data_IF_235580261897
#
_entry.id   IF_235580261897
#
_cell.length_a   1.000
_cell.length_b   1.000
_cell.length_c   1.000
_cell.angle_alpha   90.00
_cell.angle_beta   90.00
_cell.angle_gamma   90.00
#
_symmetry.space_group_name_H-M   'P 1'
#
loop_
_entity.id
_entity.type
_entity.pdbx_description
1 polymer ?
#
# COMPACT_ATOMS: atom_id res chain seq x y z
N UNK A 1 2.96 -19.51 25.13
CA UNK A 1 2.17 -19.80 24.89
C UNK A 1 3.37 -21.46 24.88
N UNK A 2 3.26 -22.74 25.12
CA UNK A 2 3.93 -23.65 24.37
C UNK A 2 3.32 -24.50 23.25
N UNK A 3 3.89 -25.06 22.22
CA UNK A 3 2.99 -25.24 20.79
C UNK A 3 3.61 -26.58 20.38
N UNK A 4 2.58 -27.32 19.67
CA UNK A 4 2.77 -28.27 19.34
C UNK A 4 3.53 -28.60 18.07
N UNK A 5 4.66 -28.99 17.38
CA UNK A 5 5.38 -28.95 16.31
C UNK A 5 6.92 -28.82 16.37
N UNK A 6 7.29 -28.67 15.03
CA UNK A 6 9.24 -28.06 15.14
C UNK A 6 9.32 -26.96 13.95
N UNK A 7 8.42 -26.01 14.27
CA UNK A 7 8.27 -25.20 13.29
C UNK A 7 7.97 -23.79 13.98
N UNK A 8 8.49 -22.92 14.14
CA UNK A 8 8.41 -21.56 14.97
C UNK A 8 7.20 -20.61 14.20
N UNK A 9 6.48 -20.62 14.99
CA UNK A 9 5.70 -19.16 14.88
C UNK A 9 5.91 -17.78 15.19
N UNK A 10 6.12 -17.30 14.02
CA UNK A 10 6.34 -16.13 14.35
C UNK A 10 4.86 -14.64 13.80
N UNK A 11 5.06 -14.00 14.67
CA UNK A 11 3.99 -12.76 14.35
C UNK A 11 4.09 -12.03 13.12
N UNK A 12 2.81 -11.79 12.56
CA UNK A 12 2.82 -11.78 10.51
C UNK A 12 3.17 -9.98 10.71
N UNK A 13 3.09 -8.71 12.00
CA UNK A 13 3.39 -7.94 11.57
C UNK A 13 5.50 -7.36 12.27
N UNK A 14 5.69 -8.61 12.72
CA UNK A 14 7.01 -8.32 12.71
C UNK A 14 8.09 -8.97 11.48
N UNK A 15 7.40 -9.55 9.96
CA UNK A 15 8.22 -9.85 9.11
C UNK A 15 8.51 -8.86 8.36
N UNK A 16 8.07 -7.64 7.82
CA UNK A 16 8.39 -6.29 7.55
C UNK A 16 10.55 -6.34 7.88
N UNK A 17 10.64 -6.10 9.28
CA UNK A 17 11.69 -5.50 10.49
C UNK A 17 12.29 -7.13 10.10
N UNK A 18 12.03 -8.52 10.11
CA UNK A 18 13.15 -9.44 9.36
C UNK A 18 13.05 -9.52 8.18
N UNK A 19 12.72 -9.03 7.17
CA UNK A 19 12.17 -9.34 6.10
C UNK A 19 11.94 -10.62 6.10
N UNK A 20 11.57 -11.21 6.42
CA UNK A 20 10.95 -12.90 6.23
C UNK A 20 9.99 -12.68 5.90
N UNK A 21 10.16 -14.37 4.70
CA UNK A 21 8.30 -15.00 4.26
C UNK A 21 8.58 -16.36 5.08
N UNK A 22 7.70 -17.05 3.99
CA UNK A 22 7.13 -18.64 4.75
C UNK A 22 7.44 -19.63 3.43
N UNK A 23 8.45 -19.16 2.66
CA UNK A 23 8.51 -19.98 1.91
C UNK A 23 9.75 -21.36 2.24
N UNK A 24 10.19 -21.25 3.25
CA UNK A 24 10.82 -22.02 4.10
C UNK A 24 12.57 -21.47 4.31
N UNK A 25 12.42 -19.72 4.53
CA UNK A 25 13.37 -19.32 5.99
C UNK A 25 13.30 -19.59 7.07
N UNK A 26 14.29 -19.77 7.84
CA UNK A 26 14.73 -20.25 9.46
C UNK A 26 15.16 -19.23 9.98
N UNK A 27 14.68 -19.28 11.78
CA UNK A 27 15.11 -18.16 12.41
C UNK A 27 16.45 -18.96 13.32
N UNK A 28 17.02 -18.44 13.90
CA UNK A 28 17.91 -18.89 15.00
C UNK A 28 17.12 -18.72 16.30
N UNK A 29 16.81 -19.29 17.21
CA UNK A 29 16.48 -18.85 18.52
C UNK A 29 17.68 -19.08 20.03
N UNK A 30 17.72 -17.97 20.37
CA UNK A 30 18.39 -17.24 21.78
C UNK A 30 17.88 -17.20 23.00
N UNK A 31 18.56 -17.77 23.80
CA UNK A 31 17.75 -18.00 25.66
C UNK A 31 18.67 -17.10 26.60
N UNK A 32 18.09 -15.54 26.70
CA UNK A 32 18.79 -15.16 27.74
C UNK A 32 19.23 -15.51 28.81
N UNK A 33 20.32 -15.73 29.49
CA UNK A 33 19.97 -16.81 30.68
C UNK A 33 20.08 -15.35 31.98
N UNK A 34 21.25 -14.33 32.56
CA UNK A 34 21.37 -13.46 33.14
C UNK A 34 20.33 -12.71 33.56
N UNK A 35 20.05 -12.09 34.64
CA UNK A 35 18.94 -11.42 34.71
C UNK A 35 19.38 -10.15 34.15
N UNK A 36 20.37 -9.60 33.79
CA UNK A 36 20.70 -8.05 33.04
C UNK A 36 20.21 -8.39 31.58
N UNK A 37 20.45 -9.75 30.87
CA UNK A 37 20.12 -9.87 29.50
C UNK A 37 18.54 -10.12 29.07
N UNK A 38 17.81 -10.99 30.64
CA UNK A 38 16.47 -10.66 30.52
C UNK A 38 15.35 -9.21 30.49
N UNK A 39 16.62 -8.87 31.00
CA UNK A 39 15.76 -7.13 31.18
C UNK A 39 15.88 -6.19 29.95
N UNK A 40 17.27 -6.26 29.42
CA UNK A 40 17.85 -5.37 27.99
C UNK A 40 16.61 -6.32 27.12
N UNK A 41 16.15 -7.80 26.84
CA UNK A 41 15.45 -8.45 25.93
C UNK A 41 14.14 -7.89 25.92
N UNK A 42 13.84 -8.05 27.37
CA UNK A 42 12.05 -7.36 27.62
C UNK A 42 11.85 -5.79 27.28
N UNK A 43 12.93 -5.23 28.08
CA UNK A 43 12.86 -3.53 27.86
C UNK A 43 13.33 -2.81 26.27
N UNK A 44 14.62 -3.56 25.81
CA UNK A 44 15.14 -2.52 24.80
C UNK A 44 14.75 -3.48 23.72
N UNK A 45 14.65 -4.98 23.59
CA UNK A 45 14.56 -5.38 22.10
C UNK A 45 13.00 -5.88 22.15
N UNK A 46 12.31 -6.01 23.01
CA UNK A 46 10.79 -6.38 23.09
C UNK A 46 10.09 -5.83 21.55
N UNK A 47 9.58 -7.02 20.85
CA UNK A 47 8.95 -6.43 19.44
C UNK A 47 7.74 -4.72 19.76
N UNK A 48 6.93 -5.15 20.64
CA UNK A 48 6.02 -3.96 20.73
C UNK A 48 6.63 -3.15 21.33
N UNK A 49 8.07 -3.09 21.66
CA UNK A 49 8.53 -1.52 21.81
C UNK A 49 9.43 -0.79 20.59
N UNK A 50 9.36 -1.91 19.33
CA UNK A 50 10.33 -1.72 18.19
C UNK A 50 9.15 -1.65 17.00
N UNK A 51 8.62 -1.01 16.97
CA UNK A 51 7.24 -0.48 15.78
C UNK A 51 7.96 0.47 15.18
N UNK A 52 8.71 1.33 15.65
CA UNK A 52 8.98 2.44 14.37
C UNK A 52 10.32 1.95 14.01
N UNK A 53 11.09 2.40 12.61
CA UNK A 53 12.18 2.24 12.19
C UNK A 53 13.05 2.85 12.60
N UNK A 54 14.37 2.56 13.40
CA UNK A 54 15.44 3.82 13.89
C UNK A 54 15.90 4.67 13.19
N UNK A 55 15.95 4.35 11.63
CA UNK A 55 16.62 4.81 10.73
C UNK A 55 15.13 6.08 10.17
N UNK A 56 14.32 5.95 10.11
CA UNK A 56 13.23 7.14 9.65
C UNK A 56 12.12 7.41 10.63
N UNK A 57 11.85 6.97 11.40
CA UNK A 57 10.81 6.76 12.37
C UNK A 57 9.40 6.32 12.48
N UNK A 58 8.89 5.99 11.00
CA UNK A 58 8.14 5.46 10.11
C UNK A 58 7.78 4.21 11.25
N UNK A 59 6.65 3.33 10.85
CA UNK A 59 6.49 2.24 11.66
C UNK A 59 6.40 1.49 10.71
N UNK A 60 7.36 0.39 11.53
CA UNK A 60 7.24 -1.06 10.44
C UNK A 60 6.49 -2.03 10.55
N UNK A 61 6.06 -1.98 12.03
CA UNK A 61 4.93 -3.19 12.62
C UNK A 61 3.83 -2.47 11.69
N UNK A 62 3.51 -2.82 11.09
CA UNK A 62 1.85 -2.00 10.43
C UNK A 62 0.95 -3.17 9.73
N UNK A 63 -0.25 -2.87 9.37
CA UNK A 63 -1.03 -4.21 8.15
C UNK A 63 -0.15 -4.14 7.07
N UNK A 64 -0.15 -5.41 6.92
CA UNK A 64 0.90 -5.44 5.65
C UNK A 64 -0.32 -6.79 4.46
N UNK A 65 -0.19 -6.69 2.91
CA UNK A 65 -0.40 -7.67 2.09
C UNK A 65 -2.42 -7.81 2.78
N UNK A 66 -2.51 -9.07 2.67
CA UNK A 66 -3.96 -9.62 3.54
C UNK A 66 -4.76 -8.06 4.97
N UNK A 67 -4.36 -7.94 5.13
CA UNK A 67 -4.85 -7.37 6.17
C UNK A 67 -4.85 -6.29 5.59
N UNK A 68 -3.58 -5.29 4.90
CA UNK A 68 -4.52 -4.12 4.13
C UNK A 68 -5.38 -4.30 3.28
N UNK A 69 -5.44 -5.57 2.67
CA UNK A 69 -6.56 -5.89 1.44
C UNK A 69 -8.08 -5.41 1.87
N UNK A 70 -7.83 -6.50 3.69
CA UNK A 70 -9.39 -6.73 4.29
C UNK A 70 -10.04 -5.63 4.88
N UNK A 71 -9.05 -4.18 5.36
CA UNK A 71 -9.09 -2.79 6.08
C UNK A 71 -9.95 -2.08 4.73
N UNK A 72 -8.96 -2.10 3.51
CA UNK A 72 -9.41 -1.39 2.62
C UNK A 72 -10.94 -2.24 2.12
N UNK A 73 -10.94 -3.44 1.64
CA UNK A 73 -12.22 -3.73 1.64
C UNK A 73 -13.61 -3.13 2.35
N UNK A 74 -13.10 -3.46 3.94
CA UNK A 74 -14.12 -2.77 4.60
C UNK A 74 -14.22 -1.39 4.71
N UNK A 75 -13.80 -0.58 4.29
CA UNK A 75 -13.68 0.80 4.67
C UNK A 75 -14.13 1.34 3.24
N UNK A 76 -14.06 0.79 2.11
CA UNK A 76 -14.36 1.27 0.77
C UNK A 76 -16.06 1.62 0.54
N UNK A 77 -16.55 2.85 0.32
CA UNK A 77 -17.79 3.04 -0.09
C UNK A 77 -18.34 2.46 -1.28
N UNK A 78 -19.42 1.73 -1.11
CA UNK A 78 -20.22 1.59 -3.08
C UNK A 78 -21.80 2.28 -3.54
N UNK A 79 -21.07 3.36 -4.38
CA UNK A 79 -22.32 3.49 -4.00
C UNK A 79 -23.33 2.47 -4.76
N UNK A 80 -25.15 2.81 -4.90
CA UNK A 80 -26.16 1.79 -4.85
C UNK A 80 -25.72 0.46 -4.30
N UNK A 81 -24.96 0.07 -3.48
CA UNK A 81 -24.65 -1.15 -2.08
C UNK A 81 -26.49 -1.34 -2.04
N UNK A 82 -26.57 -2.60 -1.45
CA UNK A 82 -27.81 -3.15 -0.53
C UNK A 82 -28.11 -1.83 0.29
N UNK A 83 -29.20 -1.70 0.76
CA UNK A 83 -29.93 -0.68 1.65
C UNK A 83 -29.06 0.67 1.93
N UNK A 84 -28.15 0.81 0.95
CA UNK A 84 -27.68 2.97 0.61
C UNK A 84 -29.05 4.01 1.10
N UNK A 85 -28.34 4.77 1.90
CA UNK A 85 -28.87 5.65 2.36
C UNK A 85 -29.97 6.42 1.64
N UNK A 86 -31.23 6.42 1.24
CA UNK A 86 -32.16 7.44 0.33
C UNK A 86 -32.37 8.36 1.08
N UNK A 87 -32.55 9.53 0.57
CA UNK A 87 -33.17 10.51 0.85
C UNK A 87 -34.90 10.63 1.12
N UNK A 88 -35.23 11.38 2.12
CA UNK A 88 -36.92 11.40 2.37
C UNK A 88 -37.14 11.27 0.85
N UNK A 89 -38.53 10.73 0.29
CA UNK A 89 -39.16 11.19 -0.79
C UNK A 89 -40.92 11.21 0.07
N UNK A 90 -41.49 12.14 -1.49
CA UNK A 90 -42.87 12.48 -0.64
C UNK A 90 -43.98 11.35 0.27
N UNK A 91 -43.56 10.24 -0.53
CA UNK A 91 -44.58 9.18 0.00
C UNK A 91 -43.46 7.80 0.92
N UNK A 92 -42.27 8.64 1.78
CA UNK A 92 -41.35 7.47 2.35
C UNK A 92 -40.32 8.67 3.57
N UNK A 93 -40.38 8.40 4.71
CA UNK A 93 -39.13 8.96 5.36
C UNK A 93 -37.59 8.67 4.92
N UNK A 94 -36.61 8.84 5.64
CA UNK A 94 -35.46 8.64 5.01
C UNK A 94 -34.84 7.38 5.06
N UNK A 95 -34.36 6.27 4.50
CA UNK A 95 -33.93 4.93 4.58
C UNK A 95 -32.17 4.77 5.10
N UNK A 96 -32.05 3.89 5.45
CA UNK A 96 -30.77 3.90 5.48
C UNK A 96 -29.79 4.68 6.97
N UNK A 97 -31.24 5.13 7.79
CA UNK A 97 -30.50 5.09 9.05
C UNK A 97 -30.86 4.69 10.42
N UNK A 98 -29.71 4.17 10.86
CA UNK A 98 -29.91 3.48 12.29
C UNK A 98 -29.24 4.62 13.33
N UNK A 99 -29.83 3.88 14.60
CA UNK A 99 -29.95 4.43 15.74
C UNK A 99 -28.64 4.46 16.44
N UNK A 100 -28.08 3.25 16.16
CA UNK A 100 -26.62 2.65 16.47
C UNK A 100 -26.25 1.60 16.09
N UNK A 101 -24.26 1.36 16.11
CA UNK A 101 -23.68 0.65 15.38
C UNK A 101 -24.73 -1.50 15.50
N UNK A 102 -24.93 -1.52 16.62
CA UNK A 102 -25.45 -2.81 16.71
C UNK A 102 -26.81 -2.95 16.15
N UNK A 103 -27.12 -1.69 16.10
CA UNK A 103 -28.63 -2.01 14.69
C UNK A 103 -28.60 -2.31 13.56
N UNK A 104 -27.33 -1.48 13.08
CA UNK A 104 -26.42 -1.30 11.22
C UNK A 104 -26.21 -3.34 11.34
N UNK A 105 -25.29 -3.73 12.69
CA UNK A 105 -24.71 -5.08 12.55
C UNK A 105 -26.30 -6.09 12.46
N UNK A 106 -27.28 -5.79 13.46
CA UNK A 106 -28.29 -6.41 12.90
C UNK A 106 -28.78 -6.69 11.11
N UNK A 107 -28.70 -5.30 10.80
CA UNK A 107 -29.57 -5.36 9.89
C UNK A 107 -28.42 -6.13 8.58
N UNK A 108 -27.27 -5.54 8.75
CA UNK A 108 -26.53 -6.84 7.99
C UNK A 108 -26.52 -7.82 7.56
N UNK A 109 -26.70 -8.82 9.17
CA UNK A 109 -26.64 -9.93 9.82
C UNK A 109 -27.80 -10.72 9.08
N UNK A 110 -28.85 -10.08 8.89
CA UNK A 110 -30.36 -10.41 8.17
C UNK A 110 -29.76 -9.94 6.25
N UNK A 111 -29.05 -9.49 6.30
CA UNK A 111 -28.75 -8.91 4.83
C UNK A 111 -29.33 -7.92 4.12
N UNK A 112 -29.76 -7.69 5.11
CA UNK A 112 -30.98 -5.96 4.35
C UNK A 112 -29.63 -4.97 4.62
N UNK A 113 -28.41 -4.82 5.31
CA UNK A 113 -27.19 -4.09 5.05
C UNK A 113 -26.27 -4.54 4.31
N UNK A 114 -25.47 -3.86 3.34
CA UNK A 114 -23.58 -4.24 2.95
C UNK A 114 -23.30 -3.47 4.06
N UNK A 115 -22.21 -3.81 4.29
CA UNK A 115 -21.35 -2.77 5.33
C UNK A 115 -20.92 -1.92 5.08
N UNK A 116 -20.95 -1.56 3.46
CA UNK A 116 -20.15 -1.27 2.32
C UNK A 116 -21.16 0.00 1.80
N UNK A 117 -22.24 -0.27 2.15
CA UNK A 117 -22.95 0.87 1.95
C UNK A 117 -22.55 2.24 2.41
N UNK A 118 -23.59 3.18 2.11
CA UNK A 118 -23.58 4.29 2.43
C UNK A 118 -25.01 4.51 3.79
N UNK A 119 -24.34 4.64 4.81
CA UNK A 119 -25.77 4.98 6.28
C UNK A 119 -25.38 6.27 6.59
N UNK A 120 -26.37 6.43 7.71
CA UNK A 120 -26.73 7.92 8.75
C UNK A 120 -26.80 7.15 9.95
N UNK A 121 -25.62 6.91 10.81
CA UNK A 121 -25.59 6.44 12.38
C UNK A 121 -25.38 7.01 12.86
N UNK A 122 -25.86 7.12 14.12
CA UNK A 122 -25.98 7.71 15.83
C UNK A 122 -24.60 7.28 16.31
N UNK A 123 -23.99 7.67 16.43
CA UNK A 123 -22.56 7.24 17.41
C UNK A 123 -22.41 8.16 18.82
N UNK A 124 -21.82 7.13 19.77
CA UNK A 124 -21.84 7.78 21.29
C UNK A 124 -20.67 7.49 22.05
N UNK A 125 -19.81 6.50 21.36
CA UNK A 125 -18.37 6.09 21.76
C UNK A 125 -16.79 6.59 21.25
N UNK A 126 -17.58 7.06 19.35
CA UNK A 126 -16.45 7.69 18.90
C UNK A 126 -16.37 9.24 18.81
N UNK A 127 -15.02 9.68 18.78
CA UNK A 127 -15.07 10.95 19.02
C UNK A 127 -15.34 11.29 17.91
N UNK A 128 -16.07 12.33 17.48
CA UNK A 128 -16.13 12.84 15.96
C UNK A 128 -14.75 13.45 15.09
N UNK A 129 -14.80 14.18 14.06
CA UNK A 129 -13.17 14.64 13.18
C UNK A 129 -13.58 16.30 13.72
N UNK A 130 -12.21 16.04 14.01
CA UNK A 130 -12.06 18.29 14.23
C UNK A 130 -13.02 18.60 14.02
N UNK A 131 -13.12 19.14 12.79
CA UNK A 131 -14.30 19.86 12.25
C UNK A 131 -15.63 19.98 12.46
N UNK A 132 -16.04 18.42 13.05
CA UNK A 132 -17.94 18.25 13.35
C UNK A 132 -17.68 18.57 14.74
N UNK A 133 -16.56 17.77 15.66
CA UNK A 133 -16.27 18.37 17.22
C UNK A 133 -16.13 19.41 17.46
N UNK A 134 -15.52 20.57 16.45
CA UNK A 134 -15.69 22.34 16.71
C UNK A 134 -16.89 22.84 16.44
N UNK A 135 -17.41 22.25 15.67
CA UNK A 135 -19.23 22.66 15.01
C UNK A 135 -19.93 22.19 16.47
N UNK A 136 -20.22 21.22 16.69
CA UNK A 136 -21.06 20.51 17.40
C UNK A 136 -21.25 20.41 18.86
N UNK A 137 -20.08 20.61 19.32
CA UNK A 137 -19.45 20.99 20.26
C UNK A 137 -18.31 21.97 21.00
N UNK A 138 -17.85 22.58 20.10
CA UNK A 138 -17.73 24.25 20.45
C UNK A 138 -16.17 23.64 21.17
N UNK A 139 -15.82 24.65 22.30
CA UNK A 139 -14.90 24.60 23.16
C UNK A 139 -14.83 23.81 24.61
N UNK A 140 -16.57 22.85 24.76
CA UNK A 140 -16.29 21.83 25.75
C UNK A 140 -15.59 20.75 24.93
N UNK A 141 -15.76 20.49 23.94
CA UNK A 141 -15.08 19.74 22.98
C UNK A 141 -16.19 18.23 23.74
N UNK A 142 -15.66 17.06 22.32
CA UNK A 142 -16.89 16.05 22.61
C UNK A 142 -16.00 14.99 24.13
N UNK A 143 -17.82 14.65 24.31
CA UNK A 143 -17.46 13.16 25.94
C UNK A 143 -17.70 12.06 25.74
N UNK A 144 -17.56 11.05 25.95
CA UNK A 144 -17.87 9.84 25.76
C UNK A 144 -19.02 9.60 26.39
N UNK A 145 -20.21 9.42 25.19
CA UNK A 145 -22.01 9.30 25.40
C UNK A 145 -22.70 10.42 25.21
N UNK A 146 -21.87 11.42 24.52
CA UNK A 146 -22.82 12.17 23.83
C UNK A 146 -22.99 11.47 22.25
N UNK A 147 -24.28 11.73 22.00
CA UNK A 147 -24.21 11.52 20.40
C UNK A 147 -24.28 12.42 18.84
N UNK A 148 -23.42 12.25 17.98
CA UNK A 148 -23.22 12.87 17.16
C UNK A 148 -23.80 11.88 15.64
N UNK A 149 -24.31 12.37 14.79
CA UNK A 149 -24.67 11.31 13.57
C UNK A 149 -23.84 11.29 12.27
N UNK A 150 -23.38 10.36 12.15
CA UNK A 150 -22.08 10.35 11.32
C UNK A 150 -22.25 9.99 9.47
N UNK A 151 -22.24 10.56 8.59
CA UNK A 151 -22.76 10.02 7.50
C UNK A 151 -21.42 9.50 6.81
N UNK A 152 -21.18 7.71 6.96
CA UNK A 152 -20.24 6.77 6.75
C UNK A 152 -20.98 5.60 6.45
N UNK A 153 -19.81 4.14 6.46
CA UNK A 153 -20.53 2.76 6.05
C UNK A 153 -20.36 2.57 7.67
N UNK A 154 -20.68 1.24 7.60
CA UNK A 154 -20.94 0.27 8.75
C UNK A 154 -19.32 -0.07 8.93
N UNK A 155 -18.77 -0.26 7.84
CA UNK A 155 -17.15 -0.76 7.96
C UNK A 155 -16.21 0.41 8.36
N UNK A 156 -16.23 1.59 8.18
CA UNK A 156 -15.49 2.54 8.65
C UNK A 156 -15.89 2.51 10.42
N UNK A 157 -17.46 2.81 10.29
CA UNK A 157 -17.29 2.60 12.08
C UNK A 157 -16.72 1.58 13.02
N UNK A 158 -17.02 0.10 12.28
CA UNK A 158 -16.52 -1.15 12.78
C UNK A 158 -14.65 -0.60 12.55
N UNK A 159 -13.61 -0.13 11.69
CA UNK A 159 -12.54 0.11 11.52
C UNK A 159 -12.09 1.33 12.51
N UNK A 160 -13.23 2.30 12.78
CA UNK A 160 -12.84 2.89 14.21
C UNK A 160 -12.91 2.73 15.28
N UNK A 161 -13.73 1.90 15.99
CA UNK A 161 -13.53 1.55 17.21
C UNK A 161 -12.19 0.45 17.54
N UNK A 162 -11.71 0.32 16.49
CA UNK A 162 -10.34 -0.89 16.34
C UNK A 162 -9.46 0.55 17.66
N UNK A 163 -9.25 1.65 16.79
CA UNK A 163 -8.66 2.71 17.45
C UNK A 163 -8.65 3.05 18.88
N UNK A 164 -7.68 3.80 19.88
CA UNK A 164 -7.77 4.41 20.50
C UNK A 164 -9.32 4.92 21.02
N UNK A 165 -9.59 5.13 22.17
CA UNK A 165 -10.68 5.98 22.51
C UNK A 165 -10.32 7.65 23.02
N UNK A 166 -10.76 8.41 21.94
CA UNK A 166 -10.65 9.88 21.61
C UNK A 166 -9.77 10.31 20.68
N UNK A 167 -9.37 9.22 20.15
CA UNK A 167 -8.94 8.95 18.16
C UNK A 167 -10.04 9.77 17.65
N UNK A 168 -9.56 10.73 16.94
CA UNK A 168 -10.87 11.40 15.80
C UNK A 168 -11.34 10.28 14.83
N UNK A 169 -12.64 10.46 14.71
CA UNK A 169 -13.45 9.39 13.34
C UNK A 169 -12.92 9.71 11.97
N UNK A 170 -11.79 8.94 11.49
CA UNK A 170 -11.46 8.72 10.03
C UNK A 170 -12.77 8.27 9.26
N UNK A 171 -13.25 8.87 8.44
CA UNK A 171 -14.09 9.03 7.45
C UNK A 171 -13.49 8.87 5.65
N UNK A 172 -11.92 7.90 5.66
CA UNK A 172 -11.52 7.51 4.24
C UNK A 172 -11.33 6.02 3.97
N UNK A 173 -11.30 5.46 2.57
CA UNK A 173 -10.57 4.63 2.61
C UNK A 173 -8.86 3.96 3.11
N UNK A 174 -9.51 3.08 3.97
CA UNK A 174 -8.02 2.19 4.17
C UNK A 174 -6.90 1.91 3.37
N UNK A 175 -6.31 2.82 2.28
CA UNK A 175 -4.99 2.92 1.72
C UNK A 175 -4.08 2.38 2.30
N UNK A 176 -2.99 1.44 2.37
CA UNK A 176 -1.66 1.29 3.04
C UNK A 176 -1.33 2.75 3.79
N UNK A 177 -0.79 3.85 2.89
CA UNK A 177 -0.35 4.96 3.15
C UNK A 177 -1.35 5.81 4.32
N UNK A 178 -2.61 5.52 4.04
CA UNK A 178 -3.45 6.28 5.24
C UNK A 178 -3.61 5.48 6.79
N UNK A 179 -3.24 3.98 6.41
CA UNK A 179 -2.63 3.02 7.54
C UNK A 179 -1.31 3.42 8.27
N UNK A 180 -0.50 3.72 7.26
CA UNK A 180 0.26 4.01 8.14
C UNK A 180 0.85 5.58 8.93
N UNK A 181 -0.04 6.57 7.66
CA UNK A 181 -0.25 7.84 8.80
C UNK A 181 -0.67 7.95 10.28
N UNK A 182 -2.19 7.02 10.48
CA UNK A 182 -2.81 7.37 11.60
C UNK A 182 -1.64 6.11 12.15
N UNK A 183 -1.07 5.20 12.01
CA UNK A 183 -0.27 4.50 13.03
C UNK A 183 0.96 5.38 13.20
N UNK A 184 1.38 6.42 12.66
CA UNK A 184 2.62 7.54 12.92
C UNK A 184 2.03 8.50 14.08
N UNK A 185 0.82 9.07 13.61
CA UNK A 185 0.10 10.01 14.54
C UNK A 185 -0.53 8.92 16.05
N UNK A 186 -0.45 7.81 15.85
CA UNK A 186 -0.99 7.36 17.30
C UNK A 186 1.36 7.08 18.09
N UNK A 187 1.79 7.01 17.01
CA UNK A 187 3.17 6.45 17.88
C UNK A 187 3.73 8.02 18.66
N UNK A 188 3.04 9.16 17.69
CA UNK A 188 3.36 10.18 18.57
C UNK A 188 2.81 11.00 19.63
N UNK A 189 1.27 10.31 19.48
CA UNK A 189 0.46 11.25 20.52
C UNK A 189 0.17 10.14 21.36
N UNK A 190 0.36 8.74 21.55
CA UNK A 190 -0.51 7.83 22.51
C UNK A 190 0.90 7.42 23.13
N UNK A 191 1.10 6.61 24.15
CA UNK A 191 2.07 5.46 24.14
C UNK A 191 2.14 4.47 23.71
N UNK A 192 3.71 3.44 23.88
CA UNK A 192 3.60 2.84 22.22
C UNK A 192 2.96 1.33 22.88
N UNK A 193 2.23 1.33 24.11
CA UNK A 193 1.83 -0.43 24.17
C UNK A 193 0.07 0.01 23.83
N UNK A 194 -0.73 1.37 23.74
CA UNK A 194 -1.98 1.86 22.81
C UNK A 194 -1.43 1.13 21.23
N UNK A 195 -0.66 1.50 20.68
CA UNK A 195 -0.02 1.59 19.24
C UNK A 195 -0.12 -0.14 19.39
N UNK A 196 0.84 -0.68 20.45
CA UNK A 196 1.06 -2.04 19.79
C UNK A 196 -0.45 -2.91 19.68
N UNK A 197 -1.39 -2.76 20.75
CA UNK A 197 -2.51 -3.04 21.19
C UNK A 197 -3.36 -3.23 19.61
N UNK A 198 -3.23 -1.55 19.15
CA UNK A 198 -4.17 -1.19 18.27
C UNK A 198 -3.84 -1.78 16.69
N UNK A 199 -2.42 -2.38 16.38
CA UNK A 199 -2.29 -2.47 15.17
C UNK A 199 -2.20 -4.26 15.60
N UNK A 200 -2.24 -4.98 16.35
CA UNK A 200 -3.12 -6.30 16.66
C UNK A 200 -4.88 -6.21 16.57
N UNK A 201 -5.51 -5.37 16.97
CA UNK A 201 -7.00 -5.37 16.55
C UNK A 201 -6.93 -5.65 14.71
N UNK A 202 -6.11 -4.48 14.50
CA UNK A 202 -6.07 -3.87 12.68
C UNK A 202 -5.71 -5.25 11.95
N UNK A 203 -5.03 -5.88 12.77
CA UNK A 203 -4.35 -7.59 12.34
C UNK A 203 -5.56 -8.35 12.07
N UNK A 204 -5.89 -8.67 13.41
CA UNK A 204 -7.33 -9.83 13.53
C UNK A 204 -8.18 -9.11 12.46
N UNK A 205 -8.79 -7.47 12.53
CA UNK A 205 -10.23 -6.89 12.00
C UNK A 205 -9.68 -7.38 10.11
N UNK A 206 -8.11 -6.88 10.02
CA UNK A 206 -7.44 -7.24 8.44
C UNK A 206 -7.85 -8.54 8.05
N UNK A 207 -7.59 -9.69 8.57
CA UNK A 207 -7.33 -10.89 8.47
C UNK A 207 -8.84 -11.49 8.29
N UNK A 208 -9.75 -10.65 8.74
CA UNK A 208 -11.07 -11.58 9.04
C UNK A 208 -11.68 -11.06 7.87
N UNK A 209 -11.62 -9.43 7.45
CA UNK A 209 -12.02 -9.25 6.56
C UNK A 209 -11.45 -9.40 4.53
N UNK A 210 -9.95 -9.63 5.09
CA UNK A 210 -9.41 -9.81 3.39
C UNK A 210 -10.17 -11.23 3.12
N UNK A 211 -10.04 -12.16 4.38
CA UNK A 211 -11.01 -13.58 4.17
C UNK A 211 -12.83 -13.21 3.41
N UNK A 212 -13.28 -12.56 3.47
CA UNK A 212 -15.11 -11.67 3.24
C UNK A 212 -14.77 -10.93 1.95
N UNK A 213 -13.50 -10.47 1.67
CA UNK A 213 -13.39 -9.84 0.29
C UNK A 213 -13.57 -10.13 -1.06
N UNK A 214 -13.85 -11.46 -1.06
CA UNK A 214 -13.68 -11.79 -2.54
C UNK A 214 -12.62 -11.86 -3.42
N UNK A 215 -11.48 -11.34 -3.03
CA UNK A 215 -10.41 -11.57 -3.82
C UNK A 215 -9.83 -12.66 -3.50
N UNK A 216 -9.83 -12.91 -5.43
CA UNK A 216 -9.34 -13.87 -5.96
C UNK A 216 -8.72 -14.17 -7.07
N UNK A 217 -8.01 -15.11 -8.03
CA UNK A 217 -7.47 -14.98 -9.40
C UNK A 217 -8.01 -15.62 -10.01
N UNK A 218 -8.79 -15.52 -11.09
CA UNK A 218 -9.28 -16.41 -12.00
C UNK A 218 -8.56 -15.64 -13.85
N UNK A 219 -8.63 -16.24 -14.55
CA UNK A 219 -8.07 -16.67 -15.71
C UNK A 219 -9.50 -15.56 -16.78
N UNK A 220 -10.83 -15.26 -15.59
CA UNK A 220 -12.00 -14.21 -16.07
C UNK A 220 -11.41 -12.48 -15.56
N UNK A 221 -10.40 -13.05 -14.12
CA UNK A 221 -10.07 -11.84 -13.59
C UNK A 221 -8.87 -10.96 -14.94
N UNK A 222 -8.35 -11.57 -15.23
CA UNK A 222 -7.19 -11.00 -16.24
C UNK A 222 -7.74 -10.42 -17.81
N UNK A 223 -8.25 -9.06 -17.90
CA UNK A 223 -8.99 -8.46 -18.73
C UNK A 223 -7.92 -7.75 -19.36
N UNK A 224 -8.20 -8.12 -21.14
CA UNK A 224 -7.19 -7.67 -21.88
C UNK A 224 -8.02 -6.54 -22.84
N UNK A 225 -7.26 -5.30 -23.01
CA UNK A 225 -8.15 -4.03 -23.36
C UNK A 225 -8.32 -4.62 -24.47
N UNK A 226 -9.62 -3.93 -24.67
CA UNK A 226 -9.95 -4.31 -26.51
C UNK A 226 -8.87 -3.70 -27.65
N UNK A 227 -9.01 -2.11 -27.23
CA UNK A 227 -7.79 -1.80 -28.12
C UNK A 227 -6.60 -1.96 -28.16
N UNK A 228 -6.33 -3.13 -27.80
CA UNK A 228 -4.88 -3.60 -27.58
C UNK A 228 -4.56 -3.76 -28.73
N UNK A 229 -4.81 -4.20 -29.95
CA UNK A 229 -4.55 -4.80 -31.41
C UNK A 229 -4.47 -3.53 -32.21
N UNK A 230 -5.41 -2.77 -31.88
CA UNK A 230 -5.64 -0.94 -32.65
C UNK A 230 -3.98 -0.35 -32.00
N UNK A 231 -3.38 -0.30 -31.02
CA UNK A 231 -2.59 0.24 -30.49
C UNK A 231 -1.60 -0.15 -31.03
N UNK A 232 -1.06 -1.92 -31.09
CA UNK A 232 -0.24 -1.87 -31.56
C UNK A 232 -0.25 -1.73 -32.64
N UNK A 233 -0.41 -1.82 -33.68
CA UNK A 233 -0.50 -1.87 -35.14
C UNK A 233 -0.23 -0.34 -36.06
N UNK A 234 -0.84 0.56 -35.31
CA UNK A 234 -0.47 1.86 -35.17
C UNK A 234 1.41 2.05 -34.80
N UNK A 235 1.31 1.74 -33.97
CA UNK A 235 3.03 1.65 -33.64
C UNK A 235 3.86 0.72 -34.08
N UNK A 236 3.54 -0.51 -34.42
CA UNK A 236 3.93 -1.26 -35.85
C UNK A 236 4.14 -0.38 -37.36
N UNK A 237 2.85 0.49 -37.83
CA UNK A 237 3.28 1.17 -38.82
C UNK A 237 4.68 2.58 -38.19
N UNK A 238 4.24 3.06 -37.17
CA UNK A 238 5.70 3.94 -37.38
C UNK A 238 6.71 3.11 -36.93
N UNK A 239 7.12 1.88 -36.48
CA UNK A 239 8.24 1.13 -36.17
C UNK A 239 8.87 0.69 -38.08
N UNK A 240 8.25 0.42 -38.76
CA UNK A 240 8.58 0.20 -39.85
C UNK A 240 8.75 1.58 -41.04
N UNK A 241 7.76 2.55 -40.37
CA UNK A 241 8.62 3.59 -41.31
C UNK A 241 10.21 3.85 -41.00
N UNK A 242 10.24 4.16 -39.43
CA UNK A 242 11.85 4.20 -39.48
C UNK A 242 12.85 3.03 -40.10
N UNK A 243 12.03 2.16 -39.89
CA UNK A 243 13.03 0.61 -40.75
C UNK A 243 12.99 1.51 -42.42
N UNK A 244 12.03 1.60 -42.90
CA UNK A 244 12.32 1.89 -44.13
C UNK A 244 13.38 3.25 -44.11
N UNK A 245 13.51 4.11 -42.86
CA UNK A 245 14.57 5.43 -43.28
C UNK A 245 15.80 4.60 -43.17
N UNK A 246 15.95 4.03 -42.24
CA UNK A 246 17.10 3.29 -42.28
C UNK A 246 17.85 2.16 -43.42
N UNK A 247 16.52 1.89 -44.05
CA UNK A 247 17.16 0.96 -45.03
C UNK A 247 17.53 2.21 -46.76
N UNK A 248 16.92 3.36 -46.34
CA UNK A 248 17.14 4.37 -47.26
C UNK A 248 19.12 5.10 -47.06
N UNK A 249 19.60 4.59 -45.44
CA UNK A 249 20.72 5.29 -45.36
C UNK A 249 19.99 6.39 -44.68
N UNK A 250 19.30 6.96 -44.14
CA UNK A 250 18.91 8.15 -43.88
C UNK A 250 19.22 7.99 -41.97
N UNK A 251 19.16 7.20 -41.59
CA UNK A 251 19.74 6.99 -40.00
C UNK A 251 20.90 5.81 -40.00
N UNK A 252 21.00 6.18 -38.79
CA UNK A 252 22.47 4.80 -38.50
C UNK A 252 21.73 4.08 -37.81
N UNK A 253 22.63 2.82 -37.19
CA UNK A 253 22.16 1.75 -36.59
C UNK A 253 21.22 2.31 -34.99
N UNK A 254 21.94 3.03 -34.66
CA UNK A 254 22.05 3.24 -33.05
C UNK A 254 21.07 4.37 -32.72
N UNK A 255 21.00 5.52 -33.64
CA UNK A 255 19.74 6.47 -34.16
C UNK A 255 18.52 5.17 -34.36
N UNK A 256 18.51 4.42 -35.11
CA UNK A 256 17.36 3.58 -35.17
C UNK A 256 17.03 2.80 -34.30
N UNK A 257 17.62 2.28 -33.61
CA UNK A 257 17.65 1.28 -32.09
C UNK A 257 17.00 2.56 -31.23
N UNK A 258 17.37 3.34 -30.84
CA UNK A 258 17.04 4.82 -29.85
C UNK A 258 15.86 5.16 -30.29
N UNK A 259 15.49 5.29 -31.92
CA UNK A 259 13.98 6.14 -32.01
C UNK A 259 12.84 4.73 -32.00
N UNK A 260 13.11 3.17 -32.63
CA UNK A 260 12.48 2.36 -31.71
C UNK A 260 11.94 2.25 -30.39
N UNK A 261 12.98 2.09 -29.37
CA UNK A 261 12.72 2.05 -28.28
C UNK A 261 11.93 3.27 -27.93
N UNK A 262 12.40 4.25 -28.18
CA UNK A 262 10.85 5.57 -27.67
C UNK A 262 9.34 5.30 -28.10
N UNK A 263 9.54 4.36 -29.34
CA UNK A 263 8.37 4.06 -30.15
C UNK A 263 7.55 3.17 -29.28
N UNK A 264 8.17 2.38 -28.73
CA UNK A 264 7.78 0.60 -28.01
C UNK A 264 7.55 1.61 -26.57
N UNK A 265 7.94 2.56 -25.57
CA UNK A 265 8.39 3.26 -24.36
C UNK A 265 6.21 3.49 -24.42
N UNK A 266 6.14 4.43 -25.30
CA UNK A 266 5.01 5.24 -25.80
C UNK A 266 4.16 3.94 -25.76
N UNK A 267 4.07 3.19 -26.62
CA UNK A 267 3.00 1.98 -27.06
C UNK A 267 2.83 1.42 -25.46
N UNK A 268 3.76 0.87 -24.99
CA UNK A 268 3.68 0.08 -23.30
C UNK A 268 2.95 1.01 -22.64
N UNK A 269 3.26 2.37 -22.79
CA UNK A 269 2.44 3.43 -21.90
C UNK A 269 1.08 3.53 -22.38
N UNK A 270 0.87 3.66 -23.49
CA UNK A 270 -0.55 3.79 -24.04
C UNK A 270 -1.28 2.52 -23.30
N UNK A 271 -0.83 1.65 -23.65
CA UNK A 271 -1.67 0.14 -23.49
C UNK A 271 -1.70 -0.03 -22.15
N UNK A 272 -1.04 0.53 -21.34
CA UNK A 272 -1.08 0.75 -19.75
C UNK A 272 -2.21 1.24 -19.33
N UNK A 273 -2.15 2.73 -20.11
CA UNK A 273 -3.40 3.89 -19.62
C UNK A 273 -4.92 2.91 -20.22
N UNK A 274 -4.76 2.27 -21.45
CA UNK A 274 -6.07 1.54 -21.99
C UNK A 274 -6.52 0.38 -21.02
N UNK A 275 -5.77 -0.12 -20.17
CA UNK A 275 -5.75 -1.47 -19.55
C UNK A 275 -6.24 -0.41 -18.24
N UNK A 276 -5.97 0.58 -17.09
CA UNK A 276 -6.41 0.92 -15.86
C UNK A 276 -7.75 1.66 -16.47
N UNK A 277 -8.54 2.25 -17.72
CA UNK A 277 -9.33 2.57 -18.51
C UNK A 277 -10.35 1.46 -18.15
N UNK A 278 -9.71 0.08 -18.89
CA UNK A 278 -10.89 -0.91 -19.11
C UNK A 278 -10.97 -1.56 -18.23
N UNK A 279 -10.28 -1.73 -17.10
CA UNK A 279 -10.20 -2.32 -15.58
C UNK A 279 -11.43 -1.85 -14.77
N UNK A 280 -12.55 -2.98 -14.65
CA UNK A 280 -13.35 -2.03 -13.08
C UNK A 280 -12.88 -2.21 -11.96
N UNK A 281 -12.99 -1.15 -11.04
CA UNK A 281 -12.25 -1.36 -9.78
C UNK A 281 -12.62 -2.13 -8.62
N UNK A 282 -13.52 -3.32 -8.79
CA UNK A 282 -14.02 -4.19 -7.97
C UNK A 282 -13.11 -5.22 -8.24
N UNK A 283 -12.65 -5.66 -10.02
CA UNK A 283 -11.91 -6.34 -9.65
C UNK A 283 -10.56 -7.05 -9.42
N UNK A 284 -9.95 -8.00 -8.43
CA UNK A 284 -9.70 -7.89 -7.04
C UNK A 284 -7.81 -8.29 -7.83
N UNK A 285 -7.47 -7.61 -8.98
CA UNK A 285 -6.01 -7.63 -9.44
C UNK A 285 -5.75 -6.12 -9.06
N UNK A 286 -6.99 -5.22 -9.88
CA UNK A 286 -6.81 -4.09 -9.38
C UNK A 286 -6.98 -3.29 -8.06
N UNK A 287 -7.79 -4.52 -7.27
CA UNK A 287 -7.74 -3.91 -5.66
C UNK A 287 -6.74 -4.22 -4.58
N UNK A 288 -6.26 -5.01 -5.53
CA UNK A 288 -4.69 -5.98 -4.54
C UNK A 288 -3.64 -4.87 -4.82
N UNK A 289 -3.51 -4.16 -5.74
CA UNK A 289 -2.54 -2.89 -6.18
C UNK A 289 -3.08 -1.80 -6.10
N UNK A 290 -4.45 -0.91 -5.92
CA UNK A 290 -4.71 -0.25 -5.68
C UNK A 290 -4.94 0.28 -4.04
N UNK A 291 -5.33 -1.02 -3.48
CA UNK A 291 -5.24 -0.49 -2.09
C UNK A 291 -3.78 -0.36 -1.33
N UNK A 292 -2.43 -0.69 -2.21
CA UNK A 292 -1.09 -0.74 -1.61
C UNK A 292 -0.74 -1.84 -1.03
N UNK A 293 -1.15 -3.00 -0.71
CA UNK A 293 -1.35 -4.56 -0.43
C UNK A 293 -0.13 -4.85 -0.70
N UNK A 294 0.09 -5.31 -2.18
CA UNK A 294 1.75 -5.61 -3.18
C UNK A 294 0.88 -5.08 -4.31
N UNK A 295 2.25 -5.82 -5.26
CA UNK A 295 2.53 -5.26 -6.20
C UNK A 295 2.26 -3.91 -6.66
N UNK A 296 2.68 -4.04 -8.10
CA UNK A 296 2.70 -2.47 -8.99
C UNK A 296 1.59 -2.79 -10.55
N UNK A 297 0.73 -1.65 -11.09
CA UNK A 297 0.41 -1.33 -12.02
C UNK A 297 1.11 -1.74 -13.49
N UNK A 298 2.80 -2.11 -13.53
CA UNK A 298 3.28 -1.73 -14.15
C UNK A 298 3.40 -3.49 -14.26
N UNK A 299 3.22 -4.82 -13.01
CA UNK A 299 3.13 -6.25 -13.51
C UNK A 299 1.74 -5.98 -14.02
N UNK A 300 1.07 -5.58 -13.24
CA UNK A 300 -0.59 -5.89 -13.93
C UNK A 300 -0.72 -5.45 -15.74
N UNK A 301 0.44 -3.96 -16.26
CA UNK A 301 0.45 -4.46 -17.52
C UNK A 301 0.80 -5.17 -18.08
N UNK A 302 2.15 -6.10 -17.45
CA UNK A 302 2.85 -7.19 -18.04
C UNK A 302 1.91 -8.43 -17.87
N UNK A 303 0.95 -8.58 -17.15
CA UNK A 303 0.27 -9.85 -17.21
C UNK A 303 -0.94 -9.48 -18.07
N UNK A 304 -1.54 -8.48 -18.26
CA UNK A 304 -2.74 -8.83 -19.17
C UNK A 304 -2.23 -7.68 -20.37
N UNK A 305 -1.66 -7.01 -20.50
CA UNK A 305 -1.44 -5.73 -21.76
C UNK A 305 -0.36 -6.13 -22.33
N UNK A 306 0.96 -6.10 -22.02
CA UNK A 306 1.77 -6.44 -23.00
C UNK A 306 3.23 -6.38 -22.02
N UNK A 307 4.46 -7.31 -22.12
CA UNK A 307 5.60 -7.06 -21.57
C UNK A 307 6.31 -6.06 -21.67
N UNK A 308 6.38 -5.65 -23.18
CA UNK A 308 7.26 -4.13 -23.67
C UNK A 308 8.53 -4.92 -23.60
N UNK A 309 9.52 -3.77 -23.74
CA UNK A 309 10.94 -3.59 -24.18
C UNK A 309 11.72 -4.85 -23.14
N UNK A 310 12.39 -5.59 -23.74
CA UNK A 310 13.38 -6.17 -22.66
C UNK A 310 15.26 -5.96 -22.88
N UNK A 311 15.48 -6.19 -21.65
CA UNK A 311 16.99 -5.99 -21.79
C UNK A 311 18.10 -7.54 -22.35
N UNK A 312 19.00 -7.11 -23.03
CA UNK A 312 19.63 -8.03 -23.70
C UNK A 312 21.19 -7.89 -22.37
N UNK A 313 21.96 -8.94 -22.19
CA UNK A 313 22.94 -9.55 -21.41
C UNK A 313 23.93 -8.73 -21.26
N UNK A 314 24.16 -7.11 -22.49
CA UNK A 314 25.13 -6.08 -22.28
C UNK A 314 24.22 -4.88 -21.52
N UNK A 315 22.62 -4.96 -21.43
CA UNK A 315 22.24 -4.05 -20.66
C UNK A 315 21.42 -3.09 -21.89
N UNK A 316 21.44 -3.19 -22.68
CA UNK A 316 20.84 -2.46 -24.12
C UNK A 316 19.23 -2.53 -24.04
N UNK A 317 18.37 -2.54 -24.30
CA UNK A 317 17.25 -2.77 -24.80
C UNK A 317 17.03 -3.29 -26.64
N UNK A 318 16.63 -4.76 -26.16
CA UNK A 318 16.21 -5.25 -28.16
C UNK A 318 15.33 -3.83 -27.94
N UNK A 319 15.65 -3.71 -29.42
CA UNK A 319 14.41 -2.84 -30.11
C UNK A 319 13.21 -3.50 -30.29
N UNK A 320 13.10 -4.80 -30.76
CA UNK A 320 11.90 -5.75 -30.85
C UNK A 320 11.26 -6.18 -29.36
N UNK A 321 10.56 -5.39 -29.40
CA UNK A 321 9.51 -5.68 -27.73
C UNK A 321 8.86 -7.09 -27.70
N UNK A 322 8.50 -7.74 -26.65
CA UNK A 322 7.59 -8.84 -26.69
C UNK A 322 6.19 -8.23 -26.33
N UNK A 323 5.46 -8.16 -27.40
CA UNK A 323 4.09 -7.82 -27.36
C UNK A 323 3.04 -8.63 -26.95
N UNK A 324 3.45 -10.02 -26.83
CA UNK A 324 2.25 -10.72 -25.88
C UNK A 324 2.19 -10.33 -24.51
N UNK A 325 1.21 -10.77 -23.85
CA UNK A 325 1.43 -11.19 -22.25
C UNK A 325 1.69 -12.23 -22.08
N UNK A 326 1.42 -12.42 -20.22
CA UNK A 326 1.66 -13.87 -19.68
C UNK A 326 0.09 -14.34 -19.69
N UNK A 327 -0.66 -13.73 -19.94
CA UNK A 327 -2.32 -14.32 -20.01
C UNK A 327 -2.33 -14.89 -20.98
N UNK A 328 -1.78 -14.14 -22.65
CA UNK A 328 -1.70 -14.59 -23.90
C UNK A 328 -0.59 -15.91 -24.04
N UNK A 329 0.82 -15.71 -23.60
CA UNK A 329 1.42 -16.76 -23.66
C UNK A 329 1.98 -16.11 -24.48
N UNK A 330 3.68 -16.46 -24.03
CA UNK A 330 4.95 -15.52 -25.11
C UNK A 330 5.46 -16.96 -25.85
N UNK A 331 5.35 -16.54 -26.76
CA UNK A 331 6.38 -17.28 -28.31
C UNK A 331 7.27 -17.42 -27.62
N UNK A 332 8.32 -18.70 -28.67
CA UNK A 332 9.42 -19.31 -28.34
C UNK A 332 10.46 -18.24 -27.97
N UNK A 333 10.94 -17.39 -29.20
CA UNK A 333 11.37 -15.97 -29.27
C UNK A 333 11.24 -15.33 -28.36
N UNK A 334 10.49 -14.73 -27.68
CA UNK A 334 9.74 -13.42 -27.06
C UNK A 334 10.04 -13.99 -25.90
N UNK A 335 9.72 -15.65 -24.87
CA UNK A 335 10.19 -16.07 -23.91
C UNK A 335 11.56 -16.34 -23.66
N UNK A 336 12.59 -17.04 -25.05
CA UNK A 336 13.73 -16.74 -24.98
C UNK A 336 15.14 -15.69 -24.42
N UNK A 337 14.13 -14.20 -24.84
CA UNK A 337 14.80 -12.79 -25.45
C UNK A 337 14.54 -12.47 -24.14
N UNK A 338 13.94 -12.86 -23.25
CA UNK A 338 12.94 -12.27 -22.03
C UNK A 338 13.88 -13.19 -21.00
N UNK A 339 14.36 -14.14 -21.20
CA UNK A 339 15.07 -14.98 -19.69
C UNK A 339 16.83 -14.14 -20.12
N UNK A 340 17.28 -13.28 -20.81
CA UNK A 340 18.36 -12.88 -20.36
C UNK A 340 18.23 -11.71 -19.24
N UNK A 341 17.38 -10.99 -19.62
CA UNK A 341 17.06 -9.74 -18.52
C UNK A 341 16.64 -10.58 -17.24
N UNK A 342 15.87 -11.79 -17.02
CA UNK A 342 15.50 -12.49 -16.09
C UNK A 342 16.95 -13.23 -15.15
N UNK A 343 17.76 -13.52 -16.00
CA UNK A 343 18.74 -14.38 -15.11
C UNK A 343 19.94 -13.22 -14.79
N UNK A 344 20.05 -12.17 -15.19
CA UNK A 344 21.21 -10.92 -14.79
C UNK A 344 20.73 -10.33 -14.09
N UNK A 345 18.94 -10.04 -14.32
CA UNK A 345 18.53 -9.53 -12.84
C UNK A 345 19.03 -10.64 -11.13
N UNK A 346 18.49 -11.36 -11.43
CA UNK A 346 19.44 -12.57 -10.20
C UNK A 346 20.96 -12.54 -10.12
N UNK A 347 21.37 -12.32 -11.24
CA UNK A 347 22.81 -12.61 -10.66
C UNK A 347 23.41 -11.15 -9.94
N UNK A 348 22.61 -9.91 -10.80
CA UNK A 348 23.30 -8.80 -9.97
C UNK A 348 22.32 -8.72 -8.84
N UNK A 349 21.06 -8.89 -8.85
CA UNK A 349 20.84 -9.12 -6.81
C UNK A 349 21.86 -9.29 -5.99
N UNK A 350 22.26 -11.04 -6.33
CA UNK A 350 23.38 -11.53 -5.43
C UNK A 350 24.92 -10.87 -5.32
N UNK A 351 25.05 -10.18 -6.47
CA UNK A 351 26.32 -9.39 -6.58
C UNK A 351 26.13 -7.91 -5.39
N UNK A 352 25.19 -7.36 -5.46
CA UNK A 352 24.66 -6.22 -4.81
C UNK A 352 24.63 -6.47 -3.65
N UNK A 353 23.80 -7.29 -3.29
CA UNK A 353 23.80 -7.63 -1.71
C UNK A 353 25.55 -8.01 -1.14
N UNK A 354 26.50 -8.34 -1.75
CA UNK A 354 28.31 -8.30 -1.49
C UNK A 354 28.81 -7.03 -1.21
N UNK A 355 28.03 -6.01 -2.06
CA UNK A 355 28.53 -4.92 -2.10
C UNK A 355 28.04 -3.83 -0.76
N UNK A 356 26.50 -4.50 -0.41
CA UNK A 356 25.99 -3.23 0.31
C UNK A 356 26.03 -3.92 1.72
N UNK A 357 26.25 -5.56 1.75
CA UNK A 357 27.29 -5.58 3.09
C UNK A 357 28.25 -5.34 3.06
N UNK A 358 29.41 -5.09 2.02
CA UNK A 358 30.45 -4.00 2.54
C UNK A 358 30.48 -3.23 3.07
N UNK A 359 29.67 -1.80 2.43
CA UNK A 359 29.52 -0.30 2.58
C UNK A 359 29.09 -0.84 3.66
N UNK A 360 28.13 -1.40 4.49
CA UNK A 360 27.98 -1.47 5.80
C UNK A 360 28.60 -1.19 6.87
N UNK A 361 29.41 -3.14 6.66
CA UNK A 361 30.75 -2.87 7.47
C UNK A 361 31.60 -1.67 8.00
N UNK A 362 31.68 -0.84 6.35
CA UNK A 362 32.51 -0.03 6.19
C UNK A 362 32.05 1.30 7.38
N UNK A 363 30.56 1.55 7.17
CA UNK A 363 30.03 2.54 7.64
C UNK A 363 29.93 1.87 9.32
N UNK A 364 29.60 0.79 9.35
CA UNK A 364 29.87 0.76 11.20
C UNK A 364 31.39 0.83 11.66
N UNK A 365 32.45 0.64 11.26
CA UNK A 365 33.96 0.21 11.56
C UNK A 365 33.76 1.96 11.92
N UNK A 366 33.75 2.82 11.10
CA UNK A 366 33.78 4.38 11.38
C UNK A 366 32.98 4.67 12.16
N UNK A 367 31.88 4.24 12.52
CA UNK A 367 30.78 5.34 13.21
C UNK A 367 30.88 4.37 14.83
N UNK A 368 31.47 2.94 14.92
CA UNK A 368 31.11 2.16 16.54
C UNK A 368 31.29 2.87 17.53
N UNK A 369 32.13 3.95 17.57
CA UNK A 369 32.67 4.79 19.01
C UNK A 369 31.53 5.96 18.90
N UNK A 370 31.19 6.23 18.23
CA UNK A 370 30.07 7.31 17.99
C UNK A 370 28.97 7.11 18.98
N UNK A 371 29.10 7.81 20.49
CA UNK A 371 28.16 7.19 21.61
C UNK A 371 27.71 8.65 21.93
N UNK A 372 26.59 8.58 22.25
CA UNK A 372 25.85 9.83 23.13
C UNK A 372 26.15 10.06 24.53
N UNK A 373 27.26 11.27 25.07
CA UNK A 373 28.06 11.27 26.73
C UNK A 373 27.25 12.28 27.32
N UNK A 374 26.96 13.26 26.53
CA UNK A 374 26.54 14.54 27.34
C UNK A 374 25.07 14.81 26.57
N UNK A 375 23.89 15.47 27.34
CA UNK A 375 22.92 15.69 26.92
C UNK A 375 22.63 16.82 26.50
N UNK A 376 23.94 18.36 26.44
CA UNK A 376 24.01 19.29 25.92
C UNK A 376 25.38 20.24 26.34
N UNK A 377 25.96 20.28 24.76
CA UNK A 377 26.92 21.28 24.53
C UNK A 377 27.30 22.38 24.77
N UNK A 378 25.71 22.73 25.16
CA UNK A 378 26.07 24.46 24.91
C UNK A 378 26.11 25.25 24.06
N UNK A 379 26.32 24.56 22.88
CA UNK A 379 26.72 24.87 21.54
C UNK A 379 25.57 26.02 20.75
N UNK A 380 25.59 27.19 20.04
CA UNK A 380 24.75 27.87 19.47
C UNK A 380 25.13 27.58 18.23
N UNK A 381 26.27 26.85 17.81
CA UNK A 381 26.37 26.33 16.28
C UNK A 381 25.03 25.67 15.54
N UNK A 382 24.59 25.56 14.27
CA UNK A 382 23.62 24.97 13.76
C UNK A 382 24.03 25.14 12.15
N UNK A 383 22.88 24.13 11.30
CA UNK A 383 22.73 24.63 9.79
C UNK A 383 21.58 24.57 10.15
N UNK A 384 21.56 25.81 8.52
CA UNK A 384 20.30 26.12 7.98
C UNK A 384 19.45 25.07 7.04
N UNK A 385 18.37 24.60 7.84
CA UNK A 385 17.86 23.83 7.03
C UNK A 385 16.77 24.81 6.43
N UNK A 386 16.39 24.80 5.01
CA UNK A 386 15.18 24.77 4.27
C UNK A 386 13.83 23.99 4.84
N UNK A 387 12.85 25.11 4.80
CA UNK A 387 11.64 24.43 5.91
C UNK A 387 10.68 24.19 4.42
N UNK A 388 10.35 25.35 3.50
CA UNK A 388 9.66 25.26 2.40
C UNK A 388 10.40 26.55 1.46
N UNK A 389 10.00 26.93 0.28
CA UNK A 389 10.41 28.05 -0.76
C UNK A 389 9.15 28.42 -0.96
N UNK A 390 9.26 29.53 -0.95
CA UNK A 390 8.15 30.52 -1.17
C UNK A 390 7.37 30.68 -2.64
N UNK A 391 6.60 30.18 -2.99
CA UNK A 391 6.05 30.15 -4.57
C UNK A 391 5.41 31.54 -4.43
N UNK A 392 5.88 32.01 -5.82
CA UNK A 392 6.01 33.24 -6.44
C UNK A 392 4.50 33.62 -6.97
N UNK A 393 3.27 33.68 -6.37
CA UNK A 393 2.16 34.38 -6.87
C UNK A 393 0.42 34.19 -6.03
N UNK A 394 1.14 33.92 -4.57
CA UNK A 394 -0.30 33.89 -3.93
C UNK A 394 -0.09 34.87 -2.54
N UNK A 395 -0.20 35.95 -3.06
CA UNK A 395 -0.69 37.28 -2.44
C UNK A 395 -2.12 37.27 -2.89
N UNK A 396 -2.76 36.82 -2.61
CA UNK A 396 -4.50 37.02 -2.39
C UNK A 396 -5.07 37.43 -1.07
N UNK A 397 -4.76 38.78 -1.18
CA UNK A 397 -6.23 39.30 -0.01
C UNK A 397 -6.05 38.58 1.28
N UNK A 398 -5.59 39.00 2.39
CA UNK A 398 -6.10 39.26 3.61
C UNK A 398 -6.09 40.67 3.88
N UNK A 399 -7.75 41.22 3.93
CA UNK A 399 -7.50 42.72 5.05
C UNK A 399 -7.85 42.02 6.35
#
# INVERSE_FOLDING_TARGET
>A
MLIEGKAIQLHPLVCEAFNADFDGDQMAVHLPLSAEAQAEARVLMLSSNNILSPASGRPLAMPRLDMVTGLYYLTTEVDGDTAEYQPAAADRPETGVYSSPAEAIMAADRGVLSVRAKIKVRLTQLRPSAEIEAELFGTNGWHPGEPWIADTTLGRVLFNELLPPGYPFVNKQMHKKVQASIINDLAERYPMIVVAQTVDKLKDAGFYWATRSGVTVSMADVLVPPRKKEILDRYEDRADKVEKQFQRGALNHDERNEALVEIWKEATDEVGQALREHYPSDNPIITIVDSGATGNFTQTRTLAGMKGLVTNPKGEFIPRPVKSSFREGLTVLEYFINTHGARKGLADTALRTADSGYLTRRLVDVSQDVIVREHDCGTERGIVVELAERQPGLMGKSR
#
